data_IF_802572531973
#
_entry.id   IF_802572531973
#
_cell.length_a   1.000
_cell.length_b   1.000
_cell.length_c   1.000
_cell.angle_alpha   90.00
_cell.angle_beta   90.00
_cell.angle_gamma   90.00
#
_symmetry.space_group_name_H-M   'P 1'
#
loop_
_entity.id
_entity.type
_entity.pdbx_description
1 polymer ?
#
# COMPACT_ATOMS: atom_id res chain seq x y z
N UNK A 1 7.63 -22.22 -7.38
CA UNK A 1 8.48 -21.34 -7.33
C UNK A 1 8.76 -19.92 -6.46
N UNK A 2 7.97 -19.05 -6.60
CA UNK A 2 7.43 -17.85 -6.13
C UNK A 2 6.77 -17.91 -4.83
N UNK A 3 6.16 -19.19 -4.02
CA UNK A 3 5.75 -19.34 -2.96
C UNK A 3 6.65 -19.90 -1.95
N UNK A 4 7.91 -20.34 -2.67
CA UNK A 4 9.12 -21.04 -1.41
C UNK A 4 10.20 -19.89 -1.02
N UNK A 5 9.86 -18.34 -1.62
CA UNK A 5 10.34 -17.52 -0.77
C UNK A 5 9.67 -16.48 0.17
N UNK A 6 9.03 -16.80 0.26
CA UNK A 6 8.45 -16.32 1.56
C UNK A 6 8.05 -17.09 2.56
N UNK A 7 8.26 -18.35 2.09
CA UNK A 7 8.09 -19.57 3.58
C UNK A 7 8.53 -18.84 4.75
N UNK A 8 10.26 -18.63 4.70
CA UNK A 8 10.54 -18.53 6.19
C UNK A 8 10.63 -17.28 6.46
N UNK A 9 9.55 -15.66 5.80
CA UNK A 9 9.52 -14.81 7.04
C UNK A 9 7.84 -15.33 7.38
N UNK A 10 7.52 -16.10 6.46
CA UNK A 10 6.01 -16.63 7.63
C UNK A 10 6.44 -17.15 8.50
N UNK A 11 7.13 -18.12 8.19
CA UNK A 11 7.54 -18.83 9.55
C UNK A 11 7.95 -18.12 10.56
N UNK A 12 8.49 -17.73 10.54
CA UNK A 12 9.32 -16.66 11.71
C UNK A 12 8.46 -15.26 12.57
N UNK A 13 7.54 -14.86 11.56
CA UNK A 13 6.47 -14.24 12.23
C UNK A 13 5.40 -14.66 12.64
N UNK A 14 5.17 -16.03 12.71
CA UNK A 14 4.12 -16.50 13.35
C UNK A 14 5.10 -17.26 14.46
N UNK A 15 5.96 -17.72 14.80
CA UNK A 15 7.05 -17.91 15.71
C UNK A 15 7.44 -17.00 16.97
N UNK A 16 7.39 -15.96 16.40
CA UNK A 16 7.58 -14.32 17.15
C UNK A 16 6.33 -14.25 17.91
N UNK A 17 5.13 -15.08 17.50
CA UNK A 17 4.15 -14.60 18.54
C UNK A 17 3.49 -13.45 19.46
N UNK A 18 3.75 -12.20 18.01
CA UNK A 18 2.85 -10.97 18.02
C UNK A 18 1.46 -10.85 17.81
N UNK A 19 1.04 -9.89 18.15
CA UNK A 19 -0.40 -9.79 18.28
C UNK A 19 -0.98 -9.68 17.04
N UNK A 20 0.11 -9.68 15.58
CA UNK A 20 -0.33 -10.03 13.98
C UNK A 20 0.68 -10.32 13.33
N UNK A 21 1.03 -11.07 12.75
CA UNK A 21 2.44 -11.44 12.31
C UNK A 21 2.48 -11.11 10.61
N UNK A 22 0.80 -10.60 10.09
CA UNK A 22 1.47 -9.98 8.65
C UNK A 22 1.89 -8.63 8.61
N UNK A 23 1.11 -8.25 10.51
CA UNK A 23 2.02 -6.74 10.06
C UNK A 23 3.45 -6.49 10.53
N UNK A 24 3.77 -7.72 11.07
CA UNK A 24 5.40 -7.24 11.12
C UNK A 24 6.39 -8.05 9.89
N UNK A 25 5.57 -8.61 8.96
CA UNK A 25 5.89 -8.88 7.77
C UNK A 25 5.78 -8.01 6.42
N UNK A 26 4.89 -7.01 7.00
CA UNK A 26 4.46 -5.58 6.45
C UNK A 26 5.42 -4.53 6.90
N UNK A 27 5.66 -4.57 7.78
CA UNK A 27 6.55 -3.79 8.26
C UNK A 27 7.95 -4.11 8.00
N UNK A 28 8.45 -5.86 8.01
CA UNK A 28 9.88 -5.81 7.62
C UNK A 28 10.24 -5.48 6.07
N UNK A 29 8.95 -5.35 5.23
CA UNK A 29 8.96 -5.83 3.79
C UNK A 29 9.31 -3.91 3.34
N UNK A 30 8.39 -2.97 4.34
CA UNK A 30 8.32 -1.81 3.97
C UNK A 30 9.85 -0.82 4.59
N UNK A 31 10.32 -1.61 5.75
CA UNK A 31 11.76 -1.20 6.08
C UNK A 31 13.12 -1.54 4.95
N UNK A 32 12.67 -3.01 4.44
CA UNK A 32 13.47 -3.46 3.12
C UNK A 32 13.30 -2.78 2.27
N UNK A 33 12.24 -2.50 1.74
CA UNK A 33 12.40 -1.68 0.35
C UNK A 33 12.52 -0.12 0.24
N UNK A 34 12.72 0.46 1.40
CA UNK A 34 13.00 1.67 1.64
C UNK A 34 15.00 1.35 2.22
N UNK A 35 15.28 0.96 2.47
CA UNK A 35 16.87 0.06 2.49
C UNK A 35 17.11 0.50 1.19
N UNK A 36 16.74 -0.89 0.54
CA UNK A 36 16.97 -0.91 -1.24
C UNK A 36 16.74 0.29 -1.89
N UNK A 37 15.76 1.23 -1.99
CA UNK A 37 15.42 2.44 -2.65
C UNK A 37 16.33 3.51 -2.64
N UNK A 38 17.24 3.55 -0.97
CA UNK A 38 18.39 4.32 -1.01
C UNK A 38 19.58 4.25 -1.69
N UNK A 39 20.07 2.42 -0.95
CA UNK A 39 21.14 2.14 -1.87
C UNK A 39 21.18 2.27 -2.76
N UNK A 40 20.18 1.35 -3.53
CA UNK A 40 20.67 0.85 -5.03
C UNK A 40 19.98 1.55 -6.08
N UNK A 41 18.40 1.95 -6.19
CA UNK A 41 17.41 2.75 -6.68
C UNK A 41 17.42 4.12 -7.05
N UNK A 42 17.95 4.80 -6.07
CA UNK A 42 18.29 6.27 -5.69
C UNK A 42 19.09 6.89 -7.37
N UNK A 43 20.26 5.81 -7.80
CA UNK A 43 20.56 6.18 -8.68
C UNK A 43 20.40 5.66 -10.05
N UNK A 44 19.64 4.51 -10.12
CA UNK A 44 19.04 3.54 -11.34
C UNK A 44 18.57 4.35 -12.35
N UNK A 45 18.51 4.73 -13.31
CA UNK A 45 17.68 5.55 -14.83
C UNK A 45 16.28 4.84 -14.71
N UNK A 46 16.23 3.16 -14.80
CA UNK A 46 14.91 2.57 -14.89
C UNK A 46 13.95 3.52 -13.85
N UNK A 47 14.36 2.64 -12.57
CA UNK A 47 13.70 3.13 -11.37
C UNK A 47 12.98 4.62 -11.32
N UNK A 48 14.22 5.58 -11.46
CA UNK A 48 14.09 6.99 -11.66
C UNK A 48 12.94 7.29 -12.86
N UNK A 49 13.11 6.63 -14.03
CA UNK A 49 11.93 6.49 -15.07
C UNK A 49 10.42 6.48 -14.95
N UNK A 50 10.83 5.44 -13.99
CA UNK A 50 9.68 5.17 -13.45
C UNK A 50 8.79 5.60 -12.25
N UNK A 51 9.22 6.52 -11.54
CA UNK A 51 8.92 7.58 -10.66
C UNK A 51 8.17 8.79 -11.18
N UNK A 52 8.35 8.78 -13.06
CA UNK A 52 7.05 9.53 -13.45
C UNK A 52 5.67 9.62 -13.69
N UNK A 53 5.29 8.11 -13.61
CA UNK A 53 4.05 8.03 -12.93
C UNK A 53 3.64 7.57 -11.96
N UNK A 54 4.57 7.77 -11.34
CA UNK A 54 3.94 6.92 -9.61
C UNK A 54 4.46 8.37 -8.11
N UNK A 55 3.92 8.34 -7.34
CA UNK A 55 4.23 9.21 -6.26
C UNK A 55 4.66 8.67 -5.06
N UNK A 56 4.84 9.50 -4.16
CA UNK A 56 4.88 8.70 -2.48
C UNK A 56 4.17 9.35 -2.35
N UNK A 57 2.84 8.89 -1.30
CA UNK A 57 2.08 9.22 -0.16
C UNK A 57 2.81 9.92 0.70
N UNK A 58 1.97 10.94 1.53
CA UNK A 58 2.74 11.84 2.68
C UNK A 58 2.60 10.92 3.86
N UNK A 59 2.24 9.62 3.81
CA UNK A 59 3.13 8.49 4.98
C UNK A 59 4.31 8.19 4.50
N UNK A 60 4.38 7.50 2.89
CA UNK A 60 5.87 7.20 2.51
C UNK A 60 6.53 8.25 2.96
N UNK A 61 6.52 9.48 2.32
CA UNK A 61 7.20 10.57 2.11
C UNK A 61 7.85 10.81 3.63
N UNK A 62 7.17 11.20 4.33
CA UNK A 62 7.35 10.83 5.95
C UNK A 62 8.09 10.30 6.36
N UNK A 63 7.97 8.89 5.83
CA UNK A 63 8.87 7.70 6.32
C UNK A 63 10.17 7.86 5.86
N UNK A 64 10.94 8.30 4.30
CA UNK A 64 11.59 8.44 3.76
C UNK A 64 11.78 9.65 4.54
N UNK A 65 11.72 10.51 4.64
CA UNK A 65 12.41 11.81 5.15
C UNK A 65 12.95 11.20 6.81
N UNK A 66 12.25 10.26 7.32
CA UNK A 66 13.20 9.78 8.20
C UNK A 66 14.09 9.11 8.29
N UNK A 67 14.47 8.96 6.97
CA UNK A 67 15.98 7.51 6.70
C UNK A 67 17.24 8.37 7.02
N UNK A 68 18.33 7.90 7.16
CA UNK A 68 19.32 8.21 7.19
C UNK A 68 19.88 8.81 6.30
N UNK A 69 19.74 8.73 5.32
CA UNK A 69 20.17 8.84 3.63
C UNK A 69 19.47 9.82 2.76
N UNK A 70 20.14 10.88 3.47
CA UNK A 70 19.25 12.43 2.65
C UNK A 70 19.67 12.86 1.31
N UNK A 71 21.43 12.45 1.30
CA UNK A 71 21.41 12.65 -0.32
C UNK A 71 20.44 11.86 -1.39
N UNK A 72 20.49 10.67 -1.19
CA UNK A 72 19.77 9.84 -1.87
C UNK A 72 17.98 9.89 -2.26
N UNK A 73 17.66 10.52 -0.93
CA UNK A 73 16.39 11.04 -0.78
C UNK A 73 16.41 12.23 -2.07
N UNK A 74 17.53 13.40 -1.81
CA UNK A 74 17.52 14.37 -2.76
C UNK A 74 17.23 14.48 -3.93
N UNK A 75 17.97 12.82 -4.51
CA UNK A 75 17.87 12.88 -5.44
C UNK A 75 16.71 12.12 -6.36
N UNK A 76 16.17 11.33 -5.28
CA UNK A 76 14.55 11.63 -5.57
C UNK A 76 13.97 12.55 -5.91
N UNK A 77 13.71 13.22 -5.16
CA UNK A 77 12.61 14.15 -5.02
C UNK A 77 13.37 15.02 -6.11
N UNK A 78 14.59 15.54 -6.04
CA UNK A 78 14.74 15.98 -7.53
C UNK A 78 14.49 15.72 -8.99
N UNK A 79 14.13 14.60 -9.30
CA UNK A 79 14.16 13.58 -10.54
C UNK A 79 12.25 13.93 -10.46
N UNK A 80 11.79 13.19 -8.93
CA UNK A 80 10.11 13.89 -9.43
C UNK A 80 9.79 15.11 -9.54
N UNK A 81 10.54 16.46 -8.84
CA UNK A 81 9.94 17.57 -9.28
C UNK A 81 10.50 17.82 -11.04
N UNK A 82 11.81 17.78 -11.31
CA UNK A 82 12.31 17.46 -12.93
C UNK A 82 10.34 16.85 -14.13
N UNK A 83 9.85 15.92 -13.79
CA UNK A 83 8.70 15.70 -14.05
C UNK A 83 7.87 16.59 -14.08
N UNK A 84 7.21 16.68 -12.55
CA UNK A 84 5.91 17.76 -12.63
C UNK A 84 6.29 19.24 -13.47
N UNK A 85 7.77 19.85 -13.39
CA UNK A 85 7.86 20.94 -14.04
C UNK A 85 7.80 20.55 -15.48
N UNK A 86 8.04 20.20 -16.26
CA UNK A 86 8.14 19.26 -17.61
C UNK A 86 6.41 19.31 -17.79
N UNK A 87 5.27 18.85 -17.00
CA UNK A 87 4.17 18.66 -17.40
C UNK A 87 3.87 19.83 -16.99
N UNK A 88 4.08 20.70 -15.93
CA UNK A 88 2.88 22.04 -16.24
C UNK A 88 3.81 22.77 -17.06
N UNK A 89 5.04 22.64 -17.65
CA UNK A 89 5.36 23.51 -19.22
C UNK A 89 5.05 22.97 -20.37
N UNK A 90 4.53 21.77 -20.29
CA UNK A 90 3.65 21.31 -21.86
C UNK A 90 2.57 21.66 -21.41
N UNK A 91 2.03 21.84 -20.35
CA UNK A 91 0.60 22.24 -19.76
C UNK A 91 0.07 23.97 -20.55
N UNK A 92 0.96 24.42 -19.98
CA UNK A 92 0.94 25.89 -20.58
C UNK A 92 1.31 26.40 -22.03
N UNK A 93 2.15 25.36 -22.49
CA UNK A 93 1.93 25.54 -23.80
C UNK A 93 1.09 25.25 -25.06
N UNK A 94 -0.19 24.05 -24.48
CA UNK A 94 -0.91 23.59 -24.68
C UNK A 94 -2.06 24.65 -24.69
N UNK A 95 -2.24 25.60 -24.01
CA UNK A 95 -2.77 26.42 -23.53
C UNK A 95 -2.45 27.92 -24.72
N UNK A 96 -1.57 27.96 -24.64
CA UNK A 96 -1.10 29.03 -25.59
C UNK A 96 -1.30 28.68 -27.00
N UNK A 97 -1.56 27.57 -27.45
CA UNK A 97 -1.52 27.09 -28.63
C UNK A 97 -3.30 27.36 -28.89
N UNK A 98 -3.85 26.95 -27.66
CA UNK A 98 -5.44 26.92 -27.94
C UNK A 98 -6.20 28.57 -27.96
N UNK A 99 -5.43 29.19 -27.48
CA UNK A 99 -5.70 30.58 -27.35
C UNK A 99 -5.51 31.49 -28.93
N UNK A 100 -4.46 30.84 -30.00
CA UNK A 100 -4.06 31.65 -31.28
C UNK A 100 -4.94 30.98 -32.12
N UNK A 101 -5.85 29.85 -31.88
CA UNK A 101 -6.50 29.63 -33.13
C UNK A 101 -8.29 29.89 -32.74
N UNK A 102 -8.55 30.74 -31.73
CA UNK A 102 -9.70 31.65 -31.34
C UNK A 102 -10.10 32.61 -32.46
N UNK A 103 -10.58 32.38 -33.42
CA UNK A 103 -11.04 33.83 -34.66
C UNK A 103 -11.34 34.66 -33.53
N UNK A 104 -11.12 36.33 -33.81
CA UNK A 104 -11.86 37.21 -33.00
C UNK A 104 -13.71 37.21 -33.15
N UNK A 105 -13.67 36.44 -33.76
CA UNK A 105 -15.36 35.94 -33.78
C UNK A 105 -16.04 35.09 -33.25
N UNK A 106 -15.41 33.80 -32.60
CA UNK A 106 -15.64 33.73 -31.55
C UNK A 106 -15.32 34.34 -30.18
N UNK A 107 -14.59 35.14 -29.87
CA UNK A 107 -14.03 35.78 -28.76
C UNK A 107 -15.33 36.38 -28.15
N UNK A 108 -16.04 36.96 -29.81
CA UNK A 108 -16.91 38.15 -29.79
C UNK A 108 -18.53 37.51 -29.30
N UNK A 109 -18.76 36.10 -29.87
CA UNK A 109 -19.75 35.49 -29.22
C UNK A 109 -19.93 34.86 -27.97
N UNK A 110 -19.10 34.88 -27.26
CA UNK A 110 -18.71 34.27 -25.95
C UNK A 110 -19.12 35.74 -25.02
N UNK A 111 -18.77 36.79 -25.58
CA UNK A 111 -18.80 38.05 -24.61
C UNK A 111 -20.14 38.42 -24.33
N UNK A 112 -21.18 38.26 -25.51
CA UNK A 112 -22.77 38.79 -25.57
C UNK A 112 -23.85 37.62 -24.91
N UNK A 113 -23.52 36.02 -25.20
CA UNK A 113 -24.36 35.09 -24.96
C UNK A 113 -24.37 34.30 -24.00
N UNK A 114 -23.19 34.39 -22.81
CA UNK A 114 -23.04 33.57 -21.62
C UNK A 114 -22.48 34.79 -20.54
N UNK A 115 -23.31 35.04 -19.37
CA UNK A 115 -22.54 35.27 -18.15
C UNK A 115 -21.77 34.26 -17.52
N UNK A 116 -20.33 34.83 -17.25
CA UNK A 116 -19.49 33.51 -16.51
C UNK A 116 -19.32 32.98 -16.05
N UNK A 117 -20.21 32.41 -15.34
CA UNK A 117 -20.03 30.73 -14.55
C UNK A 117 -18.70 30.82 -14.60
N UNK A 118 -17.99 30.79 -13.44
CA UNK A 118 -16.44 30.09 -13.22
C UNK A 118 -16.22 29.08 -13.95
N UNK A 119 -15.62 28.66 -14.95
CA UNK A 119 -15.35 27.53 -15.76
C UNK A 119 -13.97 26.36 -14.47
N UNK A 120 -15.31 25.24 -13.80
CA UNK A 120 -14.65 24.81 -12.71
C UNK A 120 -13.32 24.47 -13.98
N UNK A 121 -12.41 24.65 -13.30
CA UNK A 121 -11.35 23.79 -13.48
C UNK A 121 -11.08 22.08 -12.90
N UNK A 122 -11.58 21.41 -14.20
CA UNK A 122 -11.81 19.96 -14.21
C UNK A 122 -10.45 19.63 -14.47
N UNK A 123 -9.36 19.83 -13.54
CA UNK A 123 -8.23 19.17 -13.50
C UNK A 123 -8.43 17.55 -13.67
N UNK A 124 -8.52 16.86 -14.64
CA UNK A 124 -8.03 15.50 -14.88
C UNK A 124 -6.86 15.22 -13.70
N UNK A 125 -7.01 15.09 -12.76
CA UNK A 125 -6.42 14.80 -11.82
C UNK A 125 -5.72 12.90 -11.96
N UNK A 126 -5.12 13.39 -12.82
CA UNK A 126 -3.81 12.44 -12.56
C UNK A 126 -3.51 11.49 -11.23
N UNK A 127 -4.26 10.25 -10.79
CA UNK A 127 -4.60 10.27 -9.49
C UNK A 127 -2.81 9.54 -9.55
N UNK A 128 -2.12 9.26 -9.02
CA UNK A 128 -1.04 8.93 -9.18
C UNK A 128 -0.98 8.38 -8.15
N UNK A 129 -0.72 6.94 -7.85
CA UNK A 129 -0.72 5.98 -7.16
C UNK A 129 0.75 5.71 -6.48
N UNK A 130 0.32 5.92 -4.87
CA UNK A 130 1.48 6.15 -3.94
C UNK A 130 2.62 4.01 -4.57
N UNK A 131 3.41 4.43 -5.28
CA UNK A 131 4.90 3.50 -5.34
C UNK A 131 5.05 2.56 -4.39
N UNK A 132 5.12 2.71 -3.44
CA UNK A 132 5.32 1.96 -1.96
C UNK A 132 3.99 1.25 -1.53
N UNK A 133 3.06 1.63 -1.70
CA UNK A 133 1.91 1.45 -1.41
C UNK A 133 1.50 0.33 -2.62
N UNK A 134 1.67 0.36 -3.87
CA UNK A 134 1.34 -0.19 -4.78
C UNK A 134 2.17 -1.73 -4.48
N UNK A 135 3.60 -1.31 -4.21
CA UNK A 135 4.64 -2.44 -3.86
C UNK A 135 4.00 -3.67 -2.80
N UNK A 136 3.64 -2.68 -1.79
CA UNK A 136 3.65 -3.14 -0.72
C UNK A 136 2.06 -4.57 -0.58
N UNK A 137 0.96 -3.54 -1.36
CA UNK A 137 0.02 -4.46 -1.24
C UNK A 137 0.36 -5.31 -2.52
N UNK A 138 0.93 -5.67 -3.54
CA UNK A 138 1.20 -6.39 -3.85
C UNK A 138 1.76 -7.61 -3.67
N UNK A 139 2.74 -7.34 -3.15
CA UNK A 139 3.60 -8.34 -2.23
C UNK A 139 3.12 -9.22 -0.96
N UNK A 140 2.09 -8.28 -0.69
CA UNK A 140 0.98 -8.39 0.72
C UNK A 140 0.03 -9.47 -0.18
N UNK A 141 -0.41 -9.82 -1.16
CA UNK A 141 -1.07 -10.84 -1.61
C UNK A 141 -0.51 -11.76 -1.97
N UNK A 142 1.12 -11.68 -2.44
CA UNK A 142 1.53 -13.24 -2.49
C UNK A 142 1.87 -13.34 -1.11
N UNK A 143 2.18 -12.64 0.16
CA UNK A 143 2.31 -13.22 1.49
C UNK A 143 1.36 -14.27 1.90
N UNK A 144 0.12 -13.75 1.29
CA UNK A 144 -1.29 -14.26 2.32
C UNK A 144 -1.39 -15.14 1.49
N UNK A 145 -1.02 -15.48 0.08
CA UNK A 145 -1.59 -16.66 -0.70
C UNK A 145 -0.82 -17.67 -0.36
N UNK A 146 0.73 -17.55 -0.16
CA UNK A 146 1.79 -18.34 0.60
C UNK A 146 1.38 -18.78 1.88
N UNK A 147 0.70 -18.22 2.89
CA UNK A 147 0.65 -18.56 3.85
C UNK A 147 -0.92 -19.44 3.83
N UNK A 148 -1.97 -19.02 2.96
CA UNK A 148 -2.67 -19.93 3.19
C UNK A 148 -2.69 -21.57 2.15
N UNK A 149 -1.18 -21.60 1.24
CA UNK A 149 -1.24 -22.82 0.62
C UNK A 149 -0.15 -23.50 2.10
N UNK A 150 0.64 -22.99 2.39
CA UNK A 150 1.66 -23.44 4.28
C UNK A 150 0.37 -24.05 5.11
N UNK A 151 -0.90 -23.38 5.33
CA UNK A 151 -1.66 -24.20 6.26
C UNK A 151 -2.77 -25.51 5.44
N UNK A 152 -2.89 -25.31 4.25
CA UNK A 152 -3.43 -25.86 3.31
C UNK A 152 -2.27 -27.29 3.68
N UNK A 153 -0.93 -27.09 2.82
CA UNK A 153 -0.22 -28.15 2.83
C UNK A 153 1.36 -28.94 4.12
N UNK A 154 0.85 -27.73 4.96
CA UNK A 154 2.11 -28.14 6.42
C UNK A 154 1.43 -28.22 7.28
N UNK A 155 1.20 -29.30 7.99
CA UNK A 155 0.85 -30.27 9.32
C UNK A 155 1.53 -28.97 10.13
N UNK A 156 2.83 -28.57 10.73
CA UNK A 156 3.34 -28.22 11.62
C UNK A 156 3.27 -26.58 11.56
N UNK A 157 3.38 -25.80 10.01
CA UNK A 157 3.00 -24.42 10.08
C UNK A 157 1.13 -24.96 10.27
N UNK A 158 0.19 -25.62 10.09
CA UNK A 158 -0.87 -25.63 11.21
C UNK A 158 -1.38 -25.55 12.36
N UNK A 159 -0.45 -26.30 12.78
CA UNK A 159 -0.35 -26.67 14.29
C UNK A 159 0.35 -24.99 15.05
N UNK A 160 0.98 -24.41 14.54
CA UNK A 160 1.60 -23.00 14.45
C UNK A 160 0.71 -21.85 14.18
N UNK A 161 0.02 -21.75 13.59
CA UNK A 161 -1.53 -21.19 13.26
C UNK A 161 -2.40 -21.15 14.12
N UNK A 162 -2.48 -22.38 14.63
CA UNK A 162 -3.39 -22.81 15.37
C UNK A 162 -3.55 -22.12 16.93
N UNK A 163 -2.12 -21.69 17.32
CA UNK A 163 -1.73 -21.13 18.49
C UNK A 163 -1.32 -20.13 18.71
N UNK A 164 -1.46 -19.26 17.33
CA UNK A 164 -1.46 -17.84 16.44
C UNK A 164 -2.22 -17.01 18.03
N UNK A 165 -2.00 -15.49 18.00
CA UNK A 165 -2.38 -14.55 18.65
C UNK A 165 -3.58 -13.46 17.82
N UNK A 166 -3.93 -14.60 16.85
CA UNK A 166 -5.12 -13.96 15.86
C UNK A 166 -4.08 -12.48 14.94
N UNK A 167 -4.92 -11.50 14.49
CA UNK A 167 -4.62 -10.52 13.72
C UNK A 167 -5.13 -8.84 13.31
N UNK A 168 -4.96 -8.43 13.28
CA UNK A 168 -5.06 -6.76 12.78
C UNK A 168 -6.60 -6.81 12.31
N UNK A 169 -7.70 -5.90 12.59
CA UNK A 169 -8.94 -5.94 11.37
C UNK A 169 -8.36 -6.10 10.16
N UNK A 170 -7.47 -4.92 9.84
CA UNK A 170 -7.33 -4.91 8.05
C UNK A 170 -6.86 -6.43 7.44
N UNK A 171 -5.71 -7.20 8.01
CA UNK A 171 -5.00 -8.52 7.93
C UNK A 171 -6.13 -9.01 7.88
N UNK A 172 -7.13 -9.57 8.62
CA UNK A 172 -7.94 -10.84 9.35
C UNK A 172 -8.67 -10.70 7.79
N UNK A 173 -9.24 -9.48 7.44
CA UNK A 173 -10.13 -9.49 6.21
C UNK A 173 -9.61 -9.56 5.19
N UNK A 174 -8.43 -8.92 5.08
CA UNK A 174 -7.32 -10.06 3.67
C UNK A 174 -7.16 -11.23 3.94
N UNK A 175 -7.02 -11.97 4.60
CA UNK A 175 -6.50 -13.79 4.62
C UNK A 175 -8.26 -13.78 4.81
N UNK A 176 -9.10 -13.60 4.98
CA UNK A 176 -10.25 -14.25 5.17
C UNK A 176 -11.07 -14.12 3.38
N UNK A 177 -10.54 -12.91 2.45
CA UNK A 177 -10.90 -12.50 1.47
C UNK A 177 -10.44 -13.50 0.48
N UNK A 178 -9.07 -13.79 0.33
CA UNK A 178 -7.95 -14.30 -0.15
C UNK A 178 -8.29 -15.81 0.26
N UNK A 179 -8.62 -16.24 1.18
CA UNK A 179 -9.30 -17.75 1.39
C UNK A 179 -10.22 -18.33 0.53
N UNK A 180 -10.99 -17.55 0.72
CA UNK A 180 -12.29 -17.47 -0.26
C UNK A 180 -12.17 -18.04 -2.11
N UNK A 181 -10.49 -17.42 -2.37
CA UNK A 181 -10.35 -17.21 -3.88
C UNK A 181 -8.78 -19.20 -4.20
N UNK A 182 -8.43 -19.49 -2.95
CA UNK A 182 -7.95 -20.34 -2.98
C UNK A 182 -7.76 -21.30 -2.67
N UNK A 183 -9.13 -21.57 -1.48
CA UNK A 183 -9.81 -22.60 -0.90
C UNK A 183 -11.23 -23.00 -1.50
N UNK A 184 -11.78 -24.09 -1.64
CA UNK A 184 -12.87 -24.77 -1.76
C UNK A 184 -13.65 -25.37 -0.81
N UNK A 185 -14.94 -25.63 -0.32
CA UNK A 185 -15.66 -26.68 0.16
C UNK A 185 -14.88 -26.40 1.56
N UNK A 186 -14.93 -28.32 2.08
CA UNK A 186 -14.55 -28.40 3.48
C UNK A 186 -13.52 -27.53 4.03
N UNK A 187 -12.22 -27.54 2.90
CA UNK A 187 -10.90 -26.56 3.22
C UNK A 187 -11.02 -25.19 3.80
N UNK A 188 -12.25 -24.51 2.98
CA UNK A 188 -12.14 -23.04 2.97
C UNK A 188 -13.13 -23.17 4.28
N UNK A 189 -13.84 -24.01 4.82
CA UNK A 189 -14.78 -24.01 6.33
C UNK A 189 -13.90 -24.21 7.61
N UNK A 190 -12.88 -25.42 7.36
CA UNK A 190 -11.98 -25.90 7.96
C UNK A 190 -10.80 -24.26 8.67
N UNK A 191 -10.70 -23.71 7.57
CA UNK A 191 -9.81 -22.77 7.41
C UNK A 191 -10.51 -21.38 8.14
N UNK A 192 -11.66 -21.02 7.62
CA UNK A 192 -12.47 -20.03 7.98
C UNK A 192 -12.80 -20.31 9.60
N UNK A 193 -13.37 -21.19 10.03
CA UNK A 193 -13.67 -21.84 10.88
C UNK A 193 -12.44 -21.41 12.22
N UNK A 194 -11.01 -21.63 11.85
CA UNK A 194 -9.86 -22.02 12.56
C UNK A 194 -9.59 -20.51 12.66
N UNK A 195 -9.25 -19.29 11.50
CA UNK A 195 -9.23 -18.16 12.11
C UNK A 195 -10.47 -17.34 12.41
N UNK A 196 -11.32 -17.55 12.55
CA UNK A 196 -12.61 -16.97 13.14
C UNK A 196 -12.61 -17.40 14.67
N UNK A 197 -11.95 -18.40 15.08
CA UNK A 197 -12.13 -18.95 16.62
C UNK A 197 -10.90 -17.60 17.25
N UNK A 198 -9.18 -17.85 16.51
CA UNK A 198 -8.28 -17.86 17.09
C UNK A 198 -8.45 -16.01 16.96
N UNK A 199 -9.06 -15.26 16.36
CA UNK A 199 -9.74 -14.20 16.00
C UNK A 199 -10.56 -13.28 17.58
N UNK A 200 -11.71 -14.23 17.34
CA UNK A 200 -12.45 -14.20 18.67
C UNK A 200 -11.83 -14.30 20.05
N UNK A 201 -10.87 -15.18 20.10
CA UNK A 201 -9.89 -15.32 21.26
C UNK A 201 -9.12 -14.33 21.61
N UNK A 202 -8.41 -14.01 20.57
CA UNK A 202 -7.47 -12.63 20.75
C UNK A 202 -8.55 -11.66 20.83
N UNK A 203 -9.64 -11.38 20.26
CA UNK A 203 -10.43 -10.12 20.60
C UNK A 203 -11.24 -10.31 21.98
N UNK A 204 -11.47 -11.19 22.74
CA UNK A 204 -11.69 -11.59 23.97
C UNK A 204 -10.78 -11.22 25.33
N UNK A 205 -9.27 -11.66 25.07
CA UNK A 205 -8.31 -11.43 25.79
C UNK A 205 -8.25 -9.66 25.75
N UNK A 206 -8.40 -9.11 24.69
CA UNK A 206 -7.86 -7.31 24.76
C UNK A 206 -8.94 -7.22 25.30
N UNK A 207 -10.34 -7.65 25.63
CA UNK A 207 -11.40 -6.69 25.90
C UNK A 207 -11.48 -7.42 27.33
N UNK A 208 -10.87 -8.11 27.75
CA UNK A 208 -10.55 -8.43 29.53
C UNK A 208 -9.54 -7.41 29.72
N UNK A 209 -8.28 -7.37 29.28
CA UNK A 209 -7.72 -6.12 29.86
C UNK A 209 -8.25 -5.03 29.65
N UNK A 210 -8.64 -4.55 28.54
CA UNK A 210 -9.43 -2.94 28.73
C UNK A 210 -10.42 -3.17 29.94
N UNK A 211 -11.26 -4.02 30.05
CA UNK A 211 -12.09 -3.88 31.22
C UNK A 211 -11.49 -3.29 32.34
N UNK A 212 -9.86 -3.94 32.61
CA UNK A 212 -9.04 -4.18 33.95
C UNK A 212 -8.56 -3.13 34.26
N UNK A 213 -8.14 -2.79 32.84
CA UNK A 213 -7.51 -1.19 32.91
C UNK A 213 -8.55 0.31 33.10
N UNK A 214 -9.68 -0.32 32.47
CA UNK A 214 -10.83 0.61 32.69
C UNK A 214 -11.18 0.80 34.21
N UNK A 215 -10.91 -0.52 35.09
CA UNK A 215 -11.47 -0.49 36.67
C UNK A 215 -10.58 -0.13 37.04
N UNK A 216 -9.18 0.27 36.70
CA UNK A 216 -8.37 0.98 37.78
C UNK A 216 -8.49 2.82 37.81
N UNK A 217 -9.58 3.20 36.71
CA UNK A 217 -9.99 4.70 36.53
C UNK A 217 -11.10 5.30 37.42
N UNK A 218 -12.08 4.03 37.84
CA UNK A 218 -13.27 4.37 38.22
C UNK A 218 -13.10 3.82 40.10
#
# INVERSE_FOLDING_TARGET
MKQEIHTFEIWDAFEAKTDCPICDIQSNLEKSYTSGLFRDMAMDNEFCNYLKDSRFCSRHLNSLFNYRDKFSLALIINKMLSFEIAELEASQIRKSDVETQRTAFQAWIEKFITPAAPKSYKKDEKQYSCHLCSYIEERMEDYVATLIDLWKNNLSFRALYYVGNGFCHQHFYQIVNNAKKELKDEELDNFLYTTFRIQQESMKKLNEELQRFIKKFN
#
